data_IF_748876584105
#
_entry.id   IF_748876584105
#
_cell.length_a   1.000
_cell.length_b   1.000
_cell.length_c   1.000
_cell.angle_alpha   90.00
_cell.angle_beta   90.00
_cell.angle_gamma   90.00
#
_symmetry.space_group_name_H-M   'P 1'
#
loop_
_entity.id
_entity.type
_entity.pdbx_description
1 polymer ?
#
# COMPACT_ATOMS: atom_id res chain seq x y z
N UNK A 1 4.40 2.19 -10.62
CA UNK A 1 4.00 2.76 -9.39
C UNK A 1 5.68 2.34 -8.19
N UNK A 2 4.77 2.96 -7.31
CA UNK A 2 5.84 2.75 -5.65
C UNK A 2 5.02 1.71 -5.16
N UNK A 3 5.84 1.04 -4.18
CA UNK A 3 5.65 0.58 -2.85
C UNK A 3 5.61 1.17 -1.76
N UNK A 4 4.63 0.92 -0.86
CA UNK A 4 4.60 1.98 0.40
C UNK A 4 4.65 0.79 1.36
N UNK A 5 4.75 1.22 2.78
CA UNK A 5 4.52 0.21 3.72
C UNK A 5 3.66 1.22 4.88
N UNK A 6 2.39 0.48 4.88
CA UNK A 6 0.78 0.62 5.89
C UNK A 6 1.75 0.57 7.18
N UNK A 7 1.62 2.14 7.87
CA UNK A 7 2.18 2.34 9.57
C UNK A 7 0.70 2.59 10.57
N UNK A 8 -0.22 2.78 9.80
CA UNK A 8 -1.31 2.49 10.51
C UNK A 8 -2.33 0.96 10.71
N UNK A 9 -2.84 0.77 12.14
CA UNK A 9 -3.54 -0.12 12.23
C UNK A 9 -4.54 -0.78 10.83
N UNK A 10 -4.91 0.42 10.18
CA UNK A 10 -5.88 -0.14 8.89
C UNK A 10 -5.84 0.83 8.18
N UNK A 11 -6.08 0.49 6.92
CA UNK A 11 -6.80 1.23 5.41
C UNK A 11 -7.81 1.32 4.92
N UNK A 12 -8.83 1.71 4.85
CA UNK A 12 -10.16 2.03 4.89
C UNK A 12 -10.40 3.14 3.56
N UNK A 13 -11.20 3.28 2.91
CA UNK A 13 -11.55 4.30 2.36
C UNK A 13 -11.73 6.17 2.65
N UNK A 14 -11.29 5.61 3.84
CA UNK A 14 -11.33 7.05 4.88
C UNK A 14 -9.99 7.13 5.33
N UNK A 15 -9.64 6.22 5.89
CA UNK A 15 -8.25 6.40 6.45
C UNK A 15 -7.27 5.54 6.53
N UNK A 16 -6.10 5.86 6.76
CA UNK A 16 -4.91 5.45 6.60
C UNK A 16 -3.62 6.06 6.39
N UNK A 17 -2.14 5.51 6.65
CA UNK A 17 -0.86 6.46 6.60
C UNK A 17 -0.16 5.34 5.85
N UNK A 18 0.72 5.49 5.49
CA UNK A 18 1.96 4.59 4.83
C UNK A 18 3.22 5.69 5.09
N UNK A 19 4.42 4.98 4.56
CA UNK A 19 5.71 5.71 4.57
C UNK A 19 5.93 5.06 3.25
N UNK A 20 6.84 6.02 2.31
CA UNK A 20 7.42 5.86 1.39
C UNK A 20 8.80 5.64 1.01
N UNK A 21 9.92 4.67 0.31
CA UNK A 21 11.22 5.37 0.59
C UNK A 21 11.35 5.98 -1.02
N UNK A 22 12.31 7.33 -0.89
CA UNK A 22 12.14 7.91 -2.02
C UNK A 22 13.75 8.56 -2.36
N UNK A 23 14.57 7.89 -2.23
CA UNK A 23 15.82 8.51 -2.18
C UNK A 23 16.50 8.49 -1.30
N UNK A 24 16.76 7.60 -0.50
CA UNK A 24 17.18 7.15 1.01
C UNK A 24 16.26 7.59 1.63
N UNK A 25 15.25 8.91 1.53
CA UNK A 25 14.27 9.67 2.22
C UNK A 25 13.32 9.21 2.77
N UNK A 26 12.56 8.74 4.19
CA UNK A 26 11.24 8.23 3.76
C UNK A 26 10.48 9.59 3.92
N UNK A 27 9.14 9.27 3.43
CA UNK A 27 7.75 10.13 3.03
C UNK A 27 6.96 9.38 4.07
N UNK A 28 6.35 10.01 5.03
CA UNK A 28 4.39 10.18 5.69
C UNK A 28 3.87 10.21 4.43
N UNK A 29 2.80 9.38 4.13
CA UNK A 29 1.81 9.90 2.80
C UNK A 29 0.42 9.35 3.51
N UNK A 30 -0.54 10.03 3.37
CA UNK A 30 -2.13 9.29 3.72
C UNK A 30 -2.43 8.42 2.28
N UNK A 31 -3.47 7.35 2.61
CA UNK A 31 -3.53 6.22 1.84
C UNK A 31 -4.77 5.46 2.06
N UNK A 32 -5.04 5.37 0.82
CA UNK A 32 -6.56 4.98 1.34
C UNK A 32 -6.95 3.51 0.37
N UNK A 33 -7.58 2.72 0.77
CA UNK A 33 -7.98 1.88 -0.05
C UNK A 33 -9.22 1.41 0.09
N UNK A 34 -9.91 0.91 -0.94
CA UNK A 34 -11.68 0.53 -1.39
C UNK A 34 -11.81 -0.74 -0.98
N UNK A 35 -10.73 -1.66 -0.54
CA UNK A 35 -11.48 -2.73 -0.03
C UNK A 35 -11.03 -2.99 1.44
N UNK A 36 -11.88 -2.62 2.09
CA UNK A 36 -12.00 -2.55 3.81
C UNK A 36 -11.08 -4.01 4.32
N UNK A 37 -10.46 -4.10 5.43
CA UNK A 37 -9.53 -5.06 6.17
C UNK A 37 -8.41 -5.54 4.92
N UNK A 38 -8.38 -5.10 3.65
CA UNK A 38 -7.25 -5.80 3.26
C UNK A 38 -5.44 -5.52 3.53
N UNK A 39 -5.92 -4.12 3.90
CA UNK A 39 -4.01 -3.99 4.54
C UNK A 39 -4.37 -3.67 5.73
N UNK A 40 -3.03 -3.83 6.34
CA UNK A 40 -2.82 -3.73 8.10
C UNK A 40 -1.53 -3.21 8.56
N UNK A 41 -1.29 -2.78 9.54
CA UNK A 41 0.04 -2.00 10.17
C UNK A 41 1.24 -3.35 9.14
N UNK A 42 2.57 -2.53 8.83
CA UNK A 42 3.34 -3.61 8.36
C UNK A 42 3.20 -4.07 6.94
N UNK A 43 2.03 -3.92 6.57
CA UNK A 43 1.67 -4.64 4.72
C UNK A 43 2.62 -3.41 3.84
N UNK A 44 2.93 -3.74 3.09
CA UNK A 44 3.01 -3.58 1.61
C UNK A 44 1.93 -3.17 1.03
N UNK A 45 1.90 -2.05 0.49
CA UNK A 45 1.01 -1.64 -0.83
C UNK A 45 1.22 -1.09 -2.05
N UNK A 46 0.72 -1.21 -2.81
CA UNK A 46 1.30 -0.51 -4.27
C UNK A 46 0.59 0.76 -4.21
N UNK A 47 0.77 1.64 -4.55
CA UNK A 47 0.40 3.20 -5.17
C UNK A 47 0.04 2.91 -6.41
N UNK A 48 -1.35 3.73 -6.15
CA UNK A 48 -1.49 3.45 -7.84
C UNK A 48 -1.97 5.41 -8.69
N UNK A 49 -2.76 5.86 -7.83
CA UNK A 49 -2.94 7.15 -7.93
C UNK A 49 -3.05 7.92 -6.66
N UNK A 50 -2.63 9.27 -7.49
CA UNK A 50 -2.86 10.57 -6.48
C UNK A 50 -5.11 10.90 -6.57
N UNK A 51 -5.70 10.91 -5.24
CA UNK A 51 -6.50 10.86 -5.31
C UNK A 51 -6.75 12.70 -4.40
N UNK A 52 -7.08 13.56 -5.67
CA UNK A 52 -7.26 14.98 -5.35
C UNK A 52 -8.02 15.11 -4.18
N UNK A 53 -9.21 14.71 -4.62
CA UNK A 53 -10.65 14.69 -3.48
C UNK A 53 -10.21 14.96 -1.66
N UNK A 54 -9.45 13.46 -1.68
CA UNK A 54 -9.43 12.75 -0.74
C UNK A 54 -8.00 13.31 0.26
N UNK A 55 -7.39 13.97 -0.90
CA UNK A 55 -6.05 14.34 -0.75
C UNK A 55 -5.01 12.98 0.16
N UNK A 56 -4.99 11.99 -0.74
CA UNK A 56 -4.45 10.88 -0.34
C UNK A 56 -4.44 9.46 -1.59
N UNK A 57 -3.69 8.73 -1.28
CA UNK A 57 -2.73 8.13 -2.30
C UNK A 57 -3.75 6.89 -2.35
N UNK A 58 -4.38 6.33 -3.84
CA UNK A 58 -5.23 5.54 -3.81
C UNK A 58 -4.00 4.29 -3.83
N UNK A 59 -4.25 2.80 -2.86
CA UNK A 59 -3.29 1.71 -2.83
C UNK A 59 -4.08 0.70 -3.00
N UNK A 60 -3.19 -0.55 -3.45
CA UNK A 60 -4.10 -1.95 -3.71
C UNK A 60 -2.49 -2.47 -2.67
N UNK A 61 -3.08 -3.83 -2.45
CA UNK A 61 -2.38 -4.72 -1.07
C UNK A 61 -1.28 -5.29 -2.75
N UNK A 62 0.12 -4.61 -2.23
CA UNK A 62 0.85 -5.52 -3.28
C UNK A 62 1.14 -7.22 -2.73
N UNK A 63 0.88 -7.30 -1.61
CA UNK A 63 1.45 -8.94 -1.60
C UNK A 63 0.63 -9.90 -2.38
N UNK A 64 -0.71 -9.28 -2.34
CA UNK A 64 -1.76 -10.27 -3.44
C UNK A 64 -0.78 -10.21 -4.98
N UNK A 65 -0.09 -9.35 -5.49
CA UNK A 65 0.02 -9.44 -6.44
C UNK A 65 1.62 -10.28 -6.84
N UNK A 66 2.47 -9.94 -5.15
CA UNK A 66 3.79 -10.39 -5.44
C UNK A 66 3.37 -12.31 -5.31
N UNK A 67 2.75 -12.32 -4.20
CA UNK A 67 2.27 -13.84 -4.17
C UNK A 67 1.88 -14.52 -5.21
N UNK A 68 1.10 -13.95 -6.20
CA UNK A 68 0.18 -14.57 -6.96
C UNK A 68 1.41 -14.56 -8.33
N UNK A 69 2.72 -14.07 -8.01
CA UNK A 69 3.69 -14.45 -9.21
C UNK A 69 3.97 -15.25 -8.73
N UNK A 70 4.03 -15.50 -7.70
CA UNK A 70 4.44 -16.55 -7.59
C UNK A 70 4.85 -16.60 -7.14
N UNK A 71 4.47 -16.71 -6.21
CA UNK A 71 4.66 -17.19 -6.24
C UNK A 71 4.77 -17.86 -6.00
N UNK A 72 4.93 -17.73 -5.46
CA UNK A 72 5.02 -17.83 -5.20
C UNK A 72 5.60 -18.39 -5.09
N UNK A 73 5.33 -17.89 -5.39
CA UNK A 73 6.28 -18.56 -5.24
C UNK A 73 6.76 -18.22 -5.16
N UNK A 74 6.84 -18.43 -5.34
CA UNK A 74 6.91 -18.61 -5.33
C UNK A 74 7.77 -18.75 -5.01
N UNK A 75 7.20 -18.90 -5.46
CA UNK A 75 7.63 -18.95 -4.98
C UNK A 75 8.15 -19.28 -5.30
N UNK A 76 7.73 -18.75 -5.73
CA UNK A 76 7.95 -18.79 -5.53
C UNK A 76 8.79 -18.82 -5.63
N UNK A 77 8.59 -18.71 -5.49
CA UNK A 77 8.50 -19.17 -5.86
C UNK A 77 9.34 -19.27 -5.71
#
# INVERSE_FOLDING_TARGET
>A
GHVCTITTGRVDNRFGQATIEDGGTVLDIAVRCDRPGALARGDRALVIEFDRERQAYLVEPSGDVLAGGGARGGESA
#
